data_IF_324217591744
#
_entry.id   IF_324217591744
#
_cell.length_a   1.000
_cell.length_b   1.000
_cell.length_c   1.000
_cell.angle_alpha   90.00
_cell.angle_beta   90.00
_cell.angle_gamma   90.00
#
_symmetry.space_group_name_H-M   'P 1'
#
loop_
_entity.id
_entity.type
_entity.pdbx_description
1 polymer ?
#
# COMPACT_ATOMS: atom_id res chain seq x y z
N UNK A 1 -7.44 -29.21 -49.79
CA UNK A 1 -6.26 -29.84 -48.90
C UNK A 1 -5.73 -28.41 -48.18
N UNK A 2 -5.91 -28.50 -46.95
CA UNK A 2 -5.20 -27.20 -45.99
C UNK A 2 -5.72 -28.02 -44.62
N UNK A 3 -5.11 -29.06 -44.03
CA UNK A 3 -4.80 -29.24 -42.74
C UNK A 3 -4.12 -28.20 -41.68
N UNK A 4 -5.02 -27.07 -41.48
CA UNK A 4 -4.59 -26.08 -40.71
C UNK A 4 -4.56 -26.84 -39.27
N UNK A 5 -3.04 -26.87 -39.17
CA UNK A 5 -2.27 -27.77 -38.01
C UNK A 5 -2.94 -27.03 -36.24
N UNK A 6 -3.89 -27.51 -35.63
CA UNK A 6 -4.38 -26.98 -34.04
C UNK A 6 -3.16 -27.32 -33.59
N UNK A 7 -1.73 -27.66 -33.85
CA UNK A 7 -0.72 -27.45 -32.92
C UNK A 7 -0.51 -26.12 -32.90
N UNK A 8 -0.12 -25.17 -33.92
CA UNK A 8 -0.18 -23.93 -34.27
C UNK A 8 -0.82 -23.28 -33.00
N UNK A 9 -2.10 -23.45 -32.82
CA UNK A 9 -3.26 -22.46 -32.06
C UNK A 9 -2.95 -22.50 -30.23
N UNK A 10 -2.22 -23.79 -30.03
CA UNK A 10 -2.55 -24.04 -28.34
C UNK A 10 -0.99 -23.38 -27.91
N UNK A 11 0.14 -23.50 -28.75
CA UNK A 11 1.45 -22.87 -28.73
C UNK A 11 1.56 -21.40 -27.83
N UNK A 12 0.52 -20.38 -28.47
CA UNK A 12 0.47 -19.27 -28.27
C UNK A 12 -0.27 -18.77 -27.05
N UNK A 13 -1.14 -19.97 -26.35
CA UNK A 13 -2.23 -19.40 -25.52
C UNK A 13 -1.13 -19.40 -23.95
N UNK A 14 0.25 -20.24 -24.15
CA UNK A 14 1.01 -20.38 -23.12
C UNK A 14 1.97 -19.20 -22.65
N UNK A 15 2.20 -18.40 -23.06
CA UNK A 15 2.87 -16.88 -23.49
C UNK A 15 2.55 -16.26 -22.13
N UNK A 16 1.29 -15.77 -22.23
CA UNK A 16 1.12 -14.95 -20.93
C UNK A 16 1.41 -14.65 -19.69
N UNK A 17 2.22 -15.86 -19.18
CA UNK A 17 1.85 -15.83 -17.12
C UNK A 17 3.13 -14.92 -17.00
N UNK A 18 3.90 -14.16 -17.71
CA UNK A 18 5.24 -13.37 -17.18
C UNK A 18 5.14 -11.83 -17.64
N UNK A 19 4.39 -10.72 -16.68
CA UNK A 19 5.09 -9.65 -16.10
C UNK A 19 3.46 -9.17 -14.69
N UNK A 20 4.26 -9.78 -13.70
CA UNK A 20 3.76 -8.62 -12.68
C UNK A 20 4.48 -8.82 -11.66
N UNK A 21 6.17 -9.13 -11.51
CA UNK A 21 7.18 -8.46 -10.83
C UNK A 21 6.95 -7.19 -10.45
N UNK A 22 6.23 -6.83 -9.88
CA UNK A 22 6.46 -4.96 -8.94
C UNK A 22 7.72 -5.23 -7.76
N UNK A 23 8.43 -5.09 -8.19
CA UNK A 23 9.61 -5.38 -7.42
C UNK A 23 9.31 -4.38 -6.20
N UNK A 24 9.16 -4.88 -4.69
CA UNK A 24 9.30 -4.26 -4.12
C UNK A 24 10.91 -3.43 -3.44
N UNK A 25 11.18 -2.19 -4.01
CA UNK A 25 11.51 -1.19 -3.35
C UNK A 25 11.90 -1.10 -2.09
N UNK A 26 13.07 -1.17 -1.59
CA UNK A 26 13.13 -1.48 -0.25
C UNK A 26 12.62 -0.14 0.42
N UNK A 27 11.08 -0.06 0.94
CA UNK A 27 10.78 1.29 1.81
C UNK A 27 11.62 1.69 2.98
N UNK A 28 12.71 2.29 2.95
CA UNK A 28 13.64 2.49 4.05
C UNK A 28 12.57 3.55 4.87
N UNK A 29 12.09 2.76 5.55
CA UNK A 29 11.66 3.01 7.01
C UNK A 29 12.01 3.77 7.90
N UNK A 30 13.09 4.23 7.56
CA UNK A 30 14.14 5.15 8.23
C UNK A 30 14.23 6.65 7.91
N UNK A 31 13.94 6.97 6.72
CA UNK A 31 14.80 7.81 5.76
C UNK A 31 13.44 9.27 6.16
N UNK A 32 12.44 9.33 7.00
CA UNK A 32 11.77 10.83 7.13
C UNK A 32 10.85 10.38 8.58
N UNK A 33 11.33 10.35 9.40
CA UNK A 33 10.46 10.65 10.61
C UNK A 33 10.25 12.24 10.49
N UNK A 34 9.00 12.67 10.62
CA UNK A 34 8.57 13.89 10.01
C UNK A 34 9.10 14.53 11.25
N UNK A 35 9.83 15.93 10.89
CA UNK A 35 10.05 16.50 11.88
C UNK A 35 9.31 17.24 12.85
N UNK A 36 8.00 17.23 12.35
CA UNK A 36 6.82 18.13 13.42
C UNK A 36 6.65 16.89 14.74
N UNK A 37 7.30 15.41 14.58
CA UNK A 37 7.01 14.58 15.72
C UNK A 37 7.91 14.93 16.56
N UNK A 38 8.94 15.18 16.34
CA UNK A 38 10.08 15.71 17.06
C UNK A 38 9.59 17.16 18.12
N UNK A 39 8.94 17.58 18.02
CA UNK A 39 8.15 18.92 18.06
C UNK A 39 6.96 18.72 19.51
N UNK A 40 6.42 17.35 19.25
CA UNK A 40 5.29 16.68 20.57
C UNK A 40 6.17 16.16 21.76
N UNK A 41 6.12 16.82 23.07
CA UNK A 41 6.32 16.42 24.11
C UNK A 41 5.30 15.10 24.52
N UNK A 42 6.17 14.04 24.59
CA UNK A 42 5.47 12.90 25.82
C UNK A 42 6.09 12.82 26.75
N UNK A 43 5.32 12.15 27.68
CA UNK A 43 5.26 11.44 28.93
C UNK A 43 6.53 10.40 28.73
N UNK A 44 7.08 9.97 30.15
CA UNK A 44 8.03 9.02 30.25
C UNK A 44 6.83 7.50 30.19
N UNK A 45 7.91 6.58 29.20
CA UNK A 45 7.21 5.59 29.03
C UNK A 45 5.97 5.39 27.32
N UNK A 46 6.14 7.03 26.81
CA UNK A 46 5.07 6.81 25.81
C UNK A 46 6.40 7.12 24.78
N UNK A 47 5.40 6.50 23.29
CA UNK A 47 6.09 6.55 21.99
C UNK A 47 5.30 7.15 21.08
N UNK A 48 5.52 7.59 19.36
CA UNK A 48 4.40 8.21 18.42
C UNK A 48 5.60 8.18 17.77
N UNK A 49 4.76 7.68 16.56
CA UNK A 49 4.82 6.95 15.16
C UNK A 49 3.77 7.55 14.06
N UNK A 50 4.38 8.04 13.14
CA UNK A 50 2.84 7.64 11.53
C UNK A 50 2.68 6.84 11.37
N UNK A 51 1.38 6.17 11.54
CA UNK A 51 0.55 5.27 11.11
C UNK A 51 0.14 5.53 9.85
N UNK A 52 -0.52 6.45 9.24
CA UNK A 52 -0.53 6.74 7.44
C UNK A 52 -0.13 7.90 7.16
N UNK A 53 0.13 7.91 6.03
CA UNK A 53 0.81 9.24 5.11
C UNK A 53 -0.28 9.67 4.30
N UNK A 54 -0.36 10.73 3.42
CA UNK A 54 -1.31 11.20 2.51
C UNK A 54 -3.20 11.70 2.88
N UNK A 55 -3.31 11.22 4.02
CA UNK A 55 -4.65 10.85 4.45
C UNK A 55 -5.03 12.49 4.32
N UNK A 56 -5.42 12.81 3.54
CA UNK A 56 -5.77 14.59 3.13
C UNK A 56 -7.57 14.83 3.94
N UNK A 57 -6.83 15.90 5.08
CA UNK A 57 -8.23 16.55 5.85
C UNK A 57 -8.38 15.17 7.26
N UNK A 58 -8.00 14.54 7.14
CA UNK A 58 -7.45 13.35 8.61
C UNK A 58 -8.26 14.30 9.86
N UNK A 59 -9.65 13.14 9.88
CA UNK A 59 -10.17 13.59 11.40
C UNK A 59 -10.67 12.90 12.04
N UNK A 60 -12.14 12.68 12.62
CA UNK A 60 -12.79 11.63 13.58
C UNK A 60 -12.47 10.61 13.05
N UNK A 61 -11.45 9.49 14.21
CA UNK A 61 -11.66 8.04 14.02
C UNK A 61 -12.22 7.58 15.17
N UNK A 62 -12.27 5.95 14.45
CA UNK A 62 -13.00 4.76 15.21
C UNK A 62 -12.16 3.61 14.71
N UNK A 63 -12.56 2.67 15.46
CA UNK A 63 -11.52 1.54 15.76
C UNK A 63 -12.76 0.19 15.30
N UNK A 64 -12.51 -0.05 14.48
CA UNK A 64 -13.25 -1.86 14.57
C UNK A 64 -13.18 -2.62 15.27
N UNK A 65 -13.45 -3.99 15.52
CA UNK A 65 -13.77 -4.60 15.88
C UNK A 65 -12.52 -5.88 15.70
N UNK A 66 -12.58 -5.59 14.09
CA UNK A 66 -11.36 -6.16 13.59
C UNK A 66 -9.93 -5.35 13.51
N UNK A 67 -10.09 -4.51 14.02
CA UNK A 67 -8.55 -3.69 13.89
C UNK A 67 -8.83 -2.49 13.24
N UNK A 68 -9.34 -2.56 11.87
CA UNK A 68 -9.54 -1.31 11.08
C UNK A 68 -9.99 0.13 11.47
N UNK A 69 -9.27 0.80 11.29
CA UNK A 69 -9.18 2.09 11.75
C UNK A 69 -9.95 3.04 10.65
N UNK A 70 -11.31 3.34 10.90
CA UNK A 70 -12.10 4.02 10.24
C UNK A 70 -11.67 5.61 10.21
N UNK A 71 -10.82 6.64 9.25
CA UNK A 71 -10.68 7.74 9.30
C UNK A 71 -11.53 8.93 8.52
N UNK A 72 -12.25 9.79 9.03
CA UNK A 72 -13.79 10.35 8.41
C UNK A 72 -12.10 11.80 7.66
N UNK A 73 -12.82 12.45 6.86
CA UNK A 73 -12.26 13.11 5.76
C UNK A 73 -13.24 14.30 5.29
N UNK A 74 -12.86 15.79 5.82
CA UNK A 74 -14.23 16.54 5.38
C UNK A 74 -13.28 17.08 3.78
N UNK A 75 -14.18 16.92 3.17
CA UNK A 75 -13.60 17.88 1.61
C UNK A 75 -14.29 19.32 1.59
N UNK A 76 -13.12 20.11 1.69
CA UNK A 76 -13.87 21.48 1.75
C UNK A 76 -14.17 22.12 0.47
#
# INVERSE_FOLDING_TARGET
MRRISTLALCTTLLASTMACGSDPSPVDRNTSRDPRLSQISLPAGFSIDIYAEGVENARSMALGSDGTLFVGSRSE
#
